data_IF_556830529551
#
_entry.id   IF_556830529551
#
_cell.length_a   1.000
_cell.length_b   1.000
_cell.length_c   1.000
_cell.angle_alpha   90.00
_cell.angle_beta   90.00
_cell.angle_gamma   90.00
#
_symmetry.space_group_name_H-M   'P 1'
#
loop_
_entity.id
_entity.type
_entity.pdbx_description
1 polymer ?
#
# COMPACT_ATOMS: atom_id res chain seq x y z
N UNK A 1 5.93 11.50 12.33
CA UNK A 1 6.11 11.24 13.55
C UNK A 1 6.51 9.90 13.72
N UNK A 2 6.98 8.85 13.23
CA UNK A 2 7.48 7.32 13.42
C UNK A 2 8.83 7.24 13.41
N UNK A 3 9.51 7.86 12.18
CA UNK A 3 11.10 7.80 11.92
C UNK A 3 11.66 8.65 13.06
N UNK A 4 11.33 10.13 13.77
CA UNK A 4 11.72 10.59 14.78
C UNK A 4 12.01 10.04 16.21
N UNK A 5 11.30 8.94 16.40
CA UNK A 5 10.35 8.43 17.77
C UNK A 5 10.94 6.86 17.54
N UNK A 6 11.51 6.22 16.67
CA UNK A 6 11.57 4.81 16.33
C UNK A 6 12.95 4.88 17.25
N UNK A 7 13.15 3.93 18.19
CA UNK A 7 14.64 3.86 19.02
C UNK A 7 15.29 2.66 18.10
N UNK A 8 15.11 1.65 17.18
CA UNK A 8 15.59 1.04 16.56
C UNK A 8 15.01 0.95 14.46
N UNK A 9 15.92 1.22 13.79
CA UNK A 9 15.31 0.63 12.37
C UNK A 9 15.86 -0.54 11.90
N UNK A 10 15.12 -1.24 11.03
CA UNK A 10 15.40 -1.88 10.06
C UNK A 10 15.95 -1.70 8.80
N UNK A 11 17.36 -1.52 7.97
CA UNK A 11 17.83 -1.29 7.47
C UNK A 11 18.41 -2.76 6.42
N UNK A 12 17.90 -2.15 4.87
CA UNK A 12 18.33 -3.32 4.02
C UNK A 12 19.77 -3.06 3.55
N UNK A 13 21.14 -3.89 4.09
CA UNK A 13 22.36 -3.62 3.71
C UNK A 13 22.69 -4.84 2.64
N UNK A 14 24.01 -4.11 1.87
CA UNK A 14 24.49 -5.09 0.76
C UNK A 14 26.14 -5.24 2.00
N UNK A 15 26.57 -6.80 2.06
CA UNK A 15 27.24 -7.57 2.96
C UNK A 15 27.50 -8.61 1.81
N UNK A 16 29.19 -8.60 1.17
CA UNK A 16 29.68 -9.55 0.81
C UNK A 16 28.77 -10.47 -0.78
N UNK A 17 27.78 -8.73 -1.48
CA UNK A 17 27.55 -9.01 -2.54
C UNK A 17 26.14 -9.46 -2.12
N UNK A 18 25.80 -10.05 -1.15
CA UNK A 18 24.34 -9.98 -0.55
C UNK A 18 23.50 -9.08 0.02
N UNK A 19 22.51 -8.84 0.07
CA UNK A 19 20.97 -8.18 0.52
C UNK A 19 21.11 -8.98 1.92
N UNK A 20 21.31 -8.06 3.15
CA UNK A 20 21.32 -8.22 3.84
C UNK A 20 20.32 -7.31 5.16
N UNK A 21 19.20 -7.89 6.28
CA UNK A 21 18.72 -6.54 7.10
C UNK A 21 19.14 -6.42 8.40
N UNK A 22 19.69 -5.43 8.41
CA UNK A 22 20.58 -4.54 9.91
C UNK A 22 19.77 -4.11 10.73
N UNK A 23 19.94 -3.92 12.11
CA UNK A 23 19.53 -2.94 12.83
C UNK A 23 20.48 -2.21 13.20
N UNK A 24 19.78 -1.16 13.47
CA UNK A 24 20.22 0.38 13.58
C UNK A 24 19.64 1.37 14.65
N UNK A 25 20.14 0.98 15.42
CA UNK A 25 19.60 2.20 16.93
C UNK A 25 19.47 3.78 16.11
N UNK A 26 18.54 4.36 17.17
CA UNK A 26 18.49 5.81 16.69
C UNK A 26 19.77 6.52 17.41
N UNK A 27 20.90 5.83 18.35
CA UNK A 27 21.66 7.03 18.69
C UNK A 27 22.60 6.47 17.58
N UNK A 28 22.58 5.89 17.06
CA UNK A 28 23.73 5.65 16.38
C UNK A 28 23.79 6.78 14.77
N UNK A 29 22.40 7.30 14.72
CA UNK A 29 21.95 8.10 14.03
C UNK A 29 22.34 9.66 14.30
N UNK A 30 23.25 10.48 13.02
CA UNK A 30 23.18 11.76 13.59
C UNK A 30 21.44 12.01 13.19
N UNK A 31 21.23 13.15 13.94
CA UNK A 31 20.36 13.94 13.66
C UNK A 31 20.31 14.93 12.67
N UNK A 32 21.45 15.47 12.30
CA UNK A 32 21.60 16.38 11.12
C UNK A 32 21.36 15.85 9.70
N UNK A 33 21.83 14.20 9.93
CA UNK A 33 21.49 13.09 8.64
C UNK A 33 20.14 12.73 8.01
N UNK A 34 18.91 13.30 8.66
CA UNK A 34 17.75 12.85 8.99
C UNK A 34 17.31 13.93 8.41
N UNK A 35 16.47 13.82 6.85
CA UNK A 35 15.68 15.01 6.15
C UNK A 35 14.27 14.51 5.66
N UNK A 36 13.48 15.66 6.34
CA UNK A 36 12.01 15.40 6.28
C UNK A 36 11.89 15.37 4.30
N UNK A 37 11.00 14.54 3.73
CA UNK A 37 10.64 14.39 2.30
C UNK A 37 9.29 15.07 2.62
N UNK A 38 8.95 15.70 1.01
CA UNK A 38 7.75 16.24 0.84
C UNK A 38 7.39 14.81 0.25
N UNK A 39 6.08 14.38 0.25
CA UNK A 39 5.74 12.85 -0.12
C UNK A 39 3.98 13.53 -0.34
N UNK A 40 3.47 12.94 -1.61
CA UNK A 40 1.97 13.12 -1.71
C UNK A 40 0.91 12.79 -1.18
N UNK A 41 1.33 11.99 -0.09
CA UNK A 41 0.02 11.76 1.08
C UNK A 41 0.45 12.50 2.14
N UNK A 42 0.47 14.05 2.65
CA UNK A 42 1.16 14.63 3.70
C UNK A 42 0.59 13.99 5.03
N UNK A 43 0.05 12.68 5.18
CA UNK A 43 -0.72 12.20 6.64
C UNK A 43 0.54 11.11 6.78
N UNK A 44 1.30 10.84 5.81
CA UNK A 44 2.13 10.13 6.07
C UNK A 44 3.80 10.95 6.25
N UNK A 45 4.99 10.95 6.77
CA UNK A 45 6.12 11.25 7.26
C UNK A 45 7.20 10.02 6.63
N UNK A 46 7.94 10.58 5.53
CA UNK A 46 9.07 9.94 5.22
C UNK A 46 10.05 10.72 5.23
N UNK A 47 11.32 10.02 5.55
CA UNK A 47 12.84 10.88 5.97
C UNK A 47 13.71 10.22 4.80
N UNK A 48 14.68 11.07 4.28
CA UNK A 48 16.14 10.53 3.24
C UNK A 48 16.82 10.96 4.90
N UNK A 49 17.71 9.09 5.11
CA UNK A 49 18.61 8.93 5.95
C UNK A 49 19.67 8.78 5.40
N UNK A 50 21.17 9.75 5.50
CA UNK A 50 22.10 9.16 5.03
C UNK A 50 22.36 7.95 6.33
N UNK A 51 23.58 7.21 5.94
CA UNK A 51 23.66 6.35 6.89
C UNK A 51 25.53 6.27 6.59
N UNK A 52 25.95 7.57 6.02
CA UNK A 52 27.24 7.03 5.53
C UNK A 52 28.07 7.19 7.06
N UNK A 53 29.48 6.52 7.05
CA UNK A 53 30.07 6.10 8.56
C UNK A 53 29.58 6.09 9.43
N UNK A 54 27.85 4.77 9.67
CA UNK A 54 27.22 4.11 10.49
C UNK A 54 28.18 2.86 10.58
N UNK A 55 28.32 2.33 11.72
CA UNK A 55 29.13 0.69 11.96
C UNK A 55 28.46 0.26 12.64
N UNK A 56 27.78 -1.22 11.97
CA UNK A 56 26.95 -2.10 12.84
C UNK A 56 27.20 -3.07 13.32
N UNK A 57 27.15 -3.62 14.88
CA UNK A 57 27.95 -4.52 15.08
C UNK A 57 27.16 -6.15 14.24
N UNK A 58 28.59 -6.99 14.51
CA UNK A 58 27.87 -8.25 13.80
C UNK A 58 26.38 -9.14 14.20
N UNK A 59 26.36 -8.74 15.69
CA UNK A 59 25.05 -9.33 16.34
C UNK A 59 23.93 -8.44 15.69
N UNK A 60 23.97 -7.23 15.66
CA UNK A 60 22.74 -6.08 14.82
C UNK A 60 22.62 -7.23 13.15
N UNK A 61 23.05 -7.71 12.85
CA UNK A 61 22.73 -8.36 11.60
C UNK A 61 21.58 -9.33 11.49
N UNK A 62 20.83 -9.41 10.63
CA UNK A 62 19.91 -10.05 11.19
C UNK A 62 19.85 -11.53 9.46
N UNK A 63 19.49 -12.56 9.93
CA UNK A 63 19.25 -13.70 9.46
C UNK A 63 18.73 -14.02 7.56
N UNK A 64 19.10 -14.12 6.70
CA UNK A 64 18.37 -13.92 5.43
C UNK A 64 17.29 -14.29 5.24
N UNK A 65 16.58 -14.99 6.55
CA UNK A 65 15.28 -15.01 5.79
C UNK A 65 13.86 -14.64 6.62
N UNK A 66 14.49 -13.66 7.40
CA UNK A 66 13.70 -12.34 8.06
C UNK A 66 13.50 -11.42 6.30
N UNK A 67 14.85 -11.21 5.72
CA UNK A 67 14.09 -10.15 4.54
C UNK A 67 12.70 -10.72 3.86
N UNK A 68 12.58 -12.48 3.62
CA UNK A 68 11.07 -12.85 2.97
C UNK A 68 10.25 -12.45 3.84
N UNK A 69 10.14 -12.88 4.65
CA UNK A 69 9.52 -12.61 6.26
C UNK A 69 8.21 -11.28 6.25
N UNK A 70 9.78 -10.30 5.95
CA UNK A 70 9.24 -8.31 6.27
C UNK A 70 8.40 -8.28 5.15
N UNK A 71 9.57 -8.64 4.02
CA UNK A 71 8.42 -8.36 2.50
C UNK A 71 6.89 -8.81 2.64
N UNK A 72 6.97 -10.02 2.90
CA UNK A 72 5.30 -10.63 2.94
C UNK A 72 4.73 -9.93 4.10
N UNK A 73 4.90 -9.63 5.09
CA UNK A 73 4.34 -8.99 6.14
C UNK A 73 4.21 -7.59 5.34
N UNK A 74 4.84 -6.79 5.27
CA UNK A 74 4.75 -5.44 4.50
C UNK A 74 3.37 -5.40 3.48
N UNK A 75 3.69 -6.36 2.32
CA UNK A 75 2.52 -6.59 1.49
C UNK A 75 1.31 -7.31 1.81
N UNK A 76 1.20 -7.80 2.65
CA UNK A 76 0.03 -8.10 4.14
C UNK A 76 -0.89 -7.39 4.78
N UNK A 77 -0.07 -6.23 5.09
CA UNK A 77 -0.06 -5.03 6.12
C UNK A 77 -0.57 -3.93 4.80
N UNK A 78 0.00 -3.82 3.84
CA UNK A 78 -0.20 -2.76 2.92
C UNK A 78 -1.49 -3.12 2.01
N UNK A 79 -1.51 -4.52 1.55
CA UNK A 79 -3.19 -4.93 1.43
C UNK A 79 -4.19 -4.67 2.20
N UNK A 80 -3.89 -4.64 3.29
CA UNK A 80 -5.18 -4.89 4.45
C UNK A 80 -5.43 -3.02 4.71
N UNK A 81 -4.36 -2.28 4.58
CA UNK A 81 -4.78 -0.86 4.24
C UNK A 81 -5.29 -0.26 3.46
N UNK A 82 -4.93 -0.63 2.42
CA UNK A 82 -5.48 -0.55 0.89
C UNK A 82 -6.60 -1.33 1.13
N UNK A 83 -7.01 -2.04 1.53
CA UNK A 83 -8.72 -2.33 1.31
C UNK A 83 -9.86 -1.99 2.47
N UNK A 84 -8.79 -1.92 3.56
CA UNK A 84 -9.45 -0.52 4.97
C UNK A 84 -9.79 1.06 3.79
N UNK A 85 -8.82 1.89 2.85
CA UNK A 85 -9.13 2.95 2.78
C UNK A 85 -9.55 2.84 1.35
N UNK A 86 -9.85 1.46 0.82
CA UNK A 86 -10.94 1.36 -0.71
C UNK A 86 -12.72 1.49 0.26
N UNK A 87 -12.79 1.00 1.18
CA UNK A 87 -14.12 1.02 2.21
C UNK A 87 -14.44 2.36 2.43
N UNK A 88 -12.97 3.05 2.87
CA UNK A 88 -13.98 4.50 3.80
C UNK A 88 -13.59 5.52 2.37
N UNK A 89 -13.26 4.62 1.31
CA UNK A 89 -13.15 5.94 0.53
C UNK A 89 -15.17 5.75 -0.33
N UNK A 90 -15.10 5.05 -0.28
CA UNK A 90 -16.45 4.07 -1.07
C UNK A 90 -17.37 4.80 0.28
N UNK A 91 -17.68 4.81 1.31
CA UNK A 91 -18.24 5.26 2.20
C UNK A 91 -18.68 6.84 2.05
N UNK A 92 -17.51 7.62 1.91
CA UNK A 92 -17.84 8.82 1.86
C UNK A 92 -18.08 9.42 0.57
N UNK A 93 -17.94 8.64 -0.55
CA UNK A 93 -18.36 8.40 -2.25
C UNK A 93 -20.09 8.19 -1.45
N UNK A 94 -20.29 7.56 -1.04
CA UNK A 94 -21.95 7.27 -0.84
C UNK A 94 -22.70 7.93 -0.21
N UNK A 95 -22.32 8.60 0.46
CA UNK A 95 -22.28 9.82 2.08
C UNK A 95 -23.17 10.74 1.01
N UNK A 96 -22.08 10.95 0.39
CA UNK A 96 -21.94 12.49 -0.49
C UNK A 96 -23.10 12.43 -1.57
N UNK A 97 -23.40 11.19 -2.38
CA UNK A 97 -24.02 11.14 -3.54
C UNK A 97 -25.49 11.10 -2.89
N UNK A 98 -25.67 10.69 -1.62
CA UNK A 98 -27.05 10.58 -0.87
C UNK A 98 -27.72 11.90 -0.56
N UNK A 99 -26.54 12.73 -0.32
CA UNK A 99 -27.07 14.31 0.03
C UNK A 99 -27.15 15.40 -0.57
N UNK A 100 -26.12 15.34 -1.65
CA UNK A 100 -25.22 16.45 -2.89
C UNK A 100 -26.98 16.37 -3.54
N UNK A 101 -27.56 17.52 -3.85
CA UNK A 101 -28.19 18.21 -4.88
C UNK A 101 -27.87 18.45 -6.31
N UNK A 102 -28.27 18.69 -7.21
CA UNK A 102 -27.91 19.03 -8.33
C UNK A 102 -29.17 18.90 -9.60
N UNK A 103 -29.61 20.22 -10.25
CA UNK A 103 -30.76 20.08 -10.96
C UNK A 103 -31.98 18.93 -10.45
N UNK A 104 -32.34 19.65 -9.55
CA UNK A 104 -33.31 19.53 -8.44
C UNK A 104 -33.57 18.12 -7.92
N UNK A 105 -32.73 17.44 -8.01
CA UNK A 105 -32.87 15.98 -7.37
C UNK A 105 -31.10 15.54 -6.61
N UNK A 106 -30.89 14.68 -5.95
CA UNK A 106 -29.66 13.91 -5.53
C UNK A 106 -29.11 13.32 -6.30
N UNK A 107 -27.41 14.12 -6.90
CA UNK A 107 -26.75 13.18 -7.52
C UNK A 107 -26.61 11.97 -7.69
N UNK A 108 -26.49 11.08 -6.45
CA UNK A 108 -26.78 9.40 -6.50
C UNK A 108 -27.49 9.11 -7.52
N UNK A 109 -29.39 9.93 -7.82
CA UNK A 109 -29.83 9.22 -8.62
C UNK A 109 -29.33 9.29 -10.27
N UNK A 110 -28.15 9.11 -10.41
CA UNK A 110 -27.62 9.93 -12.02
C UNK A 110 -26.96 8.88 -12.43
N UNK A 111 -27.28 7.63 -13.02
CA UNK A 111 -26.47 6.32 -13.43
C UNK A 111 -25.15 6.61 -13.92
N UNK A 112 -24.26 8.06 -14.64
CA UNK A 112 -22.97 8.10 -14.68
C UNK A 112 -22.15 8.40 -13.55
N UNK A 113 -23.02 8.10 -12.24
CA UNK A 113 -22.52 8.15 -10.78
C UNK A 113 -22.48 6.77 -10.33
N UNK A 114 -23.88 6.30 -10.32
CA UNK A 114 -24.35 5.03 -10.07
C UNK A 114 -23.15 3.85 -10.49
N UNK A 115 -23.36 3.70 -11.50
CA UNK A 115 -22.29 2.66 -12.51
C UNK A 115 -21.04 2.32 -11.94
N UNK A 116 -20.30 3.68 -11.79
CA UNK A 116 -18.95 3.85 -11.39
C UNK A 116 -18.45 3.51 -9.68
N UNK A 117 -19.35 3.89 -8.96
CA UNK A 117 -19.70 3.67 -7.48
C UNK A 117 -19.76 2.30 -7.57
N UNK A 118 -20.38 1.14 -8.09
CA UNK A 118 -20.42 -0.24 -8.15
C UNK A 118 -19.49 -0.56 -8.89
N UNK A 119 -18.44 -0.10 -9.89
CA UNK A 119 -17.50 -0.53 -10.18
C UNK A 119 -16.23 -0.28 -8.72
N UNK A 120 -16.52 0.16 -8.41
CA UNK A 120 -15.62 0.86 -7.08
C UNK A 120 -16.11 -0.44 -5.80
N UNK A 121 -17.26 -0.62 -5.42
CA UNK A 121 -18.02 -1.75 -4.68
C UNK A 121 -17.22 -2.79 -5.20
N UNK A 122 -17.73 -3.40 -6.76
CA UNK A 122 -16.60 -4.78 -6.34
C UNK A 122 -15.68 -4.96 -6.77
N UNK A 123 -14.64 -3.90 -7.29
CA UNK A 123 -13.34 -3.63 -6.51
C UNK A 123 -12.34 -3.80 -5.11
N UNK A 124 -13.26 -3.19 -4.33
CA UNK A 124 -13.37 -3.04 -3.06
C UNK A 124 -13.69 -4.58 -2.75
N UNK A 125 -14.51 -5.11 -2.38
CA UNK A 125 -15.34 -6.61 -2.49
C UNK A 125 -13.98 -7.50 -3.10
N UNK A 126 -13.58 -7.60 -4.37
CA UNK A 126 -13.02 -8.61 -4.86
C UNK A 126 -11.08 -8.33 -4.13
N UNK A 127 -10.74 -6.99 -3.68
CA UNK A 127 -9.64 -6.49 -3.14
C UNK A 127 -9.53 -7.25 -1.68
N UNK A 128 -10.55 -7.34 -1.01
CA UNK A 128 -11.00 -7.54 0.29
C UNK A 128 -11.25 -8.86 0.23
N UNK A 129 -11.40 -9.84 -0.63
CA UNK A 129 -11.20 -11.11 -1.08
C UNK A 129 -9.77 -11.56 -1.20
N UNK A 130 -9.36 -11.42 -1.58
CA UNK A 130 -7.68 -11.32 -2.04
C UNK A 130 -7.19 -11.10 -0.81
N UNK A 131 -7.33 -9.81 -0.26
CA UNK A 131 -6.44 -9.81 1.16
C UNK A 131 -7.18 -11.18 2.09
N UNK A 132 -8.04 -11.69 2.04
CA UNK A 132 -8.54 -12.53 2.90
C UNK A 132 -7.47 -13.81 2.99
N UNK A 133 -7.43 -14.42 1.79
CA UNK A 133 -6.67 -15.11 0.86
C UNK A 133 -5.55 -15.24 1.36
N UNK A 134 -5.08 -14.39 1.24
CA UNK A 134 -3.42 -14.06 1.29
C UNK A 134 -2.77 -13.82 3.04
N UNK A 135 -4.63 -13.22 3.73
CA UNK A 135 -3.87 -14.26 5.38
C UNK A 135 -4.18 -15.08 5.84
N UNK A 136 -4.79 -15.92 5.12
CA UNK A 136 -5.11 -17.68 5.39
C UNK A 136 -3.77 -18.30 4.95
N UNK A 137 -2.97 -18.02 3.54
CA UNK A 137 -2.24 -18.96 3.52
C UNK A 137 -0.50 -17.79 3.81
N UNK A 138 -0.40 -17.14 4.49
CA UNK A 138 0.68 -16.70 4.72
C UNK A 138 1.36 -17.89 5.90
N UNK A 139 0.84 -17.97 6.92
CA UNK A 139 1.08 -18.95 7.93
C UNK A 139 1.29 -20.75 7.07
N UNK A 140 1.08 -20.59 5.79
CA UNK A 140 1.11 -22.51 5.39
C UNK A 140 2.60 -22.24 5.03
N UNK A 141 3.27 -23.57 5.25
CA UNK A 141 4.44 -23.96 4.11
C UNK A 141 4.43 -24.20 2.78
N UNK A 142 3.53 -23.33 2.22
CA UNK A 142 3.81 -23.57 0.93
C UNK A 142 4.21 -21.37 0.36
N UNK A 143 5.52 -21.42 0.22
CA UNK A 143 6.43 -20.16 -0.43
C UNK A 143 5.94 -19.30 -1.31
N UNK A 144 5.13 -20.34 -2.54
CA UNK A 144 4.89 -20.31 -4.18
C UNK A 144 3.69 -19.51 -3.64
N UNK A 145 2.58 -20.34 -3.30
CA UNK A 145 1.20 -19.53 -2.98
C UNK A 145 1.08 -18.53 -2.19
N UNK A 146 1.68 -18.44 -1.13
CA UNK A 146 2.22 -17.62 -0.28
C UNK A 146 2.12 -16.10 -1.26
N UNK A 147 3.93 -16.33 -2.09
CA UNK A 147 3.72 -15.28 -2.60
C UNK A 147 2.65 -15.11 -3.93
N UNK A 148 1.92 -15.83 -4.71
CA UNK A 148 0.79 -15.31 -5.16
C UNK A 148 -0.14 -15.14 -5.00
N UNK A 149 -0.85 -15.21 -3.36
CA UNK A 149 -1.53 -14.24 -2.99
C UNK A 149 -0.94 -13.18 -2.57
N UNK A 150 -0.38 -13.26 -2.04
CA UNK A 150 0.19 -11.35 -1.71
C UNK A 150 -0.06 -10.38 -2.79
N UNK A 151 1.11 -11.00 -3.96
CA UNK A 151 1.38 -10.05 -5.40
C UNK A 151 -0.45 -9.78 -5.52
N UNK A 152 -1.34 -11.14 -5.90
CA UNK A 152 -2.48 -10.71 -6.27
C UNK A 152 -3.26 -9.34 -5.55
N UNK A 153 -3.35 -9.61 -4.02
CA UNK A 153 -4.09 -8.60 -3.21
C UNK A 153 -3.43 -7.47 -3.48
N UNK A 154 -2.07 -7.42 -3.12
CA UNK A 154 -1.03 -6.28 -3.80
C UNK A 154 -1.82 -5.12 -5.14
N UNK A 155 -1.59 -6.05 -6.23
CA UNK A 155 -1.86 -5.56 -7.71
C UNK A 155 -3.09 -5.20 -7.97
N UNK A 156 -4.49 -5.83 -7.35
CA UNK A 156 -5.88 -5.40 -7.18
C UNK A 156 -6.23 -5.10 -6.80
N UNK A 157 -5.69 -4.67 -5.04
CA UNK A 157 -6.37 -3.87 -4.24
C UNK A 157 -5.36 -2.18 -4.74
N UNK A 158 -4.22 -2.57 -5.34
CA UNK A 158 -3.66 -0.68 -5.76
C UNK A 158 -4.47 -0.24 -6.86
N UNK A 159 -4.95 -0.89 -7.90
CA UNK A 159 -5.45 -0.45 -8.75
C UNK A 159 -7.33 -0.23 -8.43
N UNK A 160 -7.60 -0.71 -7.62
CA UNK A 160 -9.17 -0.52 -6.92
C UNK A 160 -9.14 0.70 -6.05
N UNK A 161 -7.83 0.69 -5.68
CA UNK A 161 -8.17 1.94 -4.17
C UNK A 161 -7.88 3.29 -5.25
N UNK A 162 -6.77 3.05 -5.83
CA UNK A 162 -6.49 4.32 -7.20
C UNK A 162 -7.79 5.05 -7.75
N UNK A 163 -8.90 3.76 -7.87
CA UNK A 163 -10.14 3.94 -8.98
C UNK A 163 -10.39 4.90 -8.10
N UNK A 164 -10.72 3.95 -6.77
CA UNK A 164 -12.21 4.80 -5.87
C UNK A 164 -11.42 6.10 -5.29
N UNK A 165 -10.28 6.36 -4.90
CA UNK A 165 -9.95 7.98 -4.92
C UNK A 165 -9.84 9.01 -6.21
N UNK A 166 -10.40 8.38 -7.21
CA UNK A 166 -9.85 9.39 -8.61
C UNK A 166 -11.68 9.77 -8.64
N UNK A 167 -12.67 8.97 -8.02
CA UNK A 167 -13.99 8.55 -8.31
C UNK A 167 -14.51 9.59 -7.72
N UNK A 168 -14.20 8.87 -5.94
CA UNK A 168 -14.34 10.26 -4.89
C UNK A 168 -13.67 11.69 -5.35
N UNK A 169 -13.03 12.22 -5.82
CA UNK A 169 -12.83 13.58 -6.27
C UNK A 169 -13.26 14.08 -7.31
N UNK A 170 -13.41 13.47 -7.92
CA UNK A 170 -14.50 13.45 -9.28
C UNK A 170 -15.74 14.01 -8.96
N UNK A 171 -16.54 13.13 -8.20
CA UNK A 171 -18.11 12.71 -7.25
C UNK A 171 -17.87 14.21 -6.85
N UNK A 172 -17.00 14.44 -5.87
CA UNK A 172 -17.17 15.92 -4.87
C UNK A 172 -17.10 16.96 -6.18
N UNK A 173 -16.55 16.79 -7.35
CA UNK A 173 -16.04 18.33 -8.53
C UNK A 173 -15.45 19.20 -7.46
N UNK A 174 -15.09 20.30 -7.58
CA UNK A 174 -14.16 21.33 -7.65
C UNK A 174 -14.29 21.36 -6.18
N UNK A 175 -15.10 20.77 -5.08
CA UNK A 175 -14.88 20.54 -3.95
C UNK A 175 -14.04 19.30 -3.18
N UNK A 176 -14.23 18.56 -3.90
CA UNK A 176 -13.45 17.12 -3.87
C UNK A 176 -11.72 17.33 -3.62
N UNK A 177 -11.06 18.34 -4.49
CA UNK A 177 -9.38 18.58 -4.28
C UNK A 177 -9.17 19.36 -3.27
N UNK A 178 -10.18 20.27 -2.63
CA UNK A 178 -9.98 21.06 -1.27
C UNK A 178 -9.20 20.58 -0.13
N UNK A 179 -8.70 21.05 0.76
CA UNK A 179 -8.43 20.49 2.29
C UNK A 179 -9.36 20.18 2.99
N UNK A 180 -10.76 21.09 2.84
CA UNK A 180 -12.01 20.98 3.42
C UNK A 180 -12.65 19.79 2.96
N UNK A 181 -11.83 18.79 2.27
CA UNK A 181 -12.96 17.52 1.76
C UNK A 181 -11.86 16.56 1.77
N UNK A 182 -12.31 15.51 2.91
CA UNK A 182 -11.33 14.22 2.81
C UNK A 182 -11.32 13.25 1.38
N UNK A 183 -12.30 13.08 0.62
CA UNK A 183 -11.99 12.40 -1.09
C UNK A 183 -10.75 13.18 -1.45
N UNK A 184 -10.14 14.12 -1.61
CA UNK A 184 -8.57 14.05 -1.51
C UNK A 184 -7.29 13.31 -1.02
N UNK A 185 -7.72 13.19 0.44
CA UNK A 185 -7.14 12.30 1.34
C UNK A 185 -7.27 10.24 1.04
N UNK A 186 -8.13 10.38 0.57
CA UNK A 186 -8.41 8.93 0.27
C UNK A 186 -6.97 8.54 -1.20
N UNK A 187 -7.53 9.73 -2.25
CA UNK A 187 -6.64 9.55 -3.46
C UNK A 187 -5.02 9.63 -3.24
N UNK A 188 -4.87 10.48 -2.01
CA UNK A 188 -3.06 10.45 -2.01
C UNK A 188 -2.33 9.42 -1.29
N UNK A 189 -3.36 8.72 -0.71
CA UNK A 189 -3.30 7.85 0.16
C UNK A 189 -3.48 6.26 -0.74
N UNK A 190 -4.05 6.22 -1.44
CA UNK A 190 -4.01 5.16 -2.71
C UNK A 190 -2.68 5.17 -3.79
N UNK A 191 -2.35 6.42 -3.84
CA UNK A 191 -1.10 6.85 -4.69
C UNK A 191 -0.14 6.50 -3.81
N UNK A 192 -0.10 6.76 -2.75
CA UNK A 192 1.51 6.76 -1.74
C UNK A 192 1.10 5.05 -2.16
N UNK A 193 0.30 4.49 -1.12
CA UNK A 193 -0.04 2.78 -1.37
C UNK A 193 0.48 2.24 -3.08
N UNK A 194 0.37 2.58 -3.85
CA UNK A 194 0.08 1.80 -4.59
C UNK A 194 1.78 1.96 -5.41
N UNK A 195 2.61 3.19 -5.13
CA UNK A 195 4.27 3.09 -4.63
C UNK A 195 5.13 2.02 -4.07
N UNK A 196 4.53 1.92 -2.42
CA UNK A 196 5.75 0.88 -1.56
C UNK A 196 5.07 -0.47 -2.07
N UNK A 197 6.62 -1.30 -1.53
CA UNK A 197 6.94 -2.38 -2.28
C UNK A 197 6.70 -2.89 -3.70
N UNK A 198 6.48 -2.22 -4.50
CA UNK A 198 6.46 -2.21 -6.27
C UNK A 198 4.85 -2.30 -6.70
N UNK A 199 4.41 -1.33 -7.93
CA UNK A 199 3.09 -1.22 -8.56
C UNK A 199 2.83 -2.42 -8.73
N UNK A 200 1.17 -1.77 -9.85
CA UNK A 200 0.80 -3.11 -10.31
C UNK A 200 1.67 -4.01 -11.00
N UNK A 201 1.99 -2.72 -11.89
CA UNK A 201 3.17 -3.58 -13.36
C UNK A 201 4.13 -4.56 -12.65
N UNK A 202 4.98 -4.32 -11.77
CA UNK A 202 6.00 -4.81 -10.81
C UNK A 202 5.24 -6.09 -10.65
N UNK A 203 3.97 -6.01 -9.64
CA UNK A 203 3.64 -7.88 -9.36
C UNK A 203 2.49 -8.29 -10.39
N UNK A 204 2.31 -7.80 -11.19
CA UNK A 204 1.65 -8.93 -12.33
C UNK A 204 2.91 -9.12 -13.00
N UNK A 205 3.82 -8.85 -13.43
CA UNK A 205 5.13 -9.40 -13.81
C UNK A 205 5.95 -10.28 -13.34
N UNK A 206 5.92 -10.30 -11.80
CA UNK A 206 6.11 -11.64 -10.52
C UNK A 206 5.07 -12.48 -10.54
N UNK A 207 4.07 -12.70 -10.84
CA UNK A 207 3.00 -13.26 -10.79
C UNK A 207 2.85 -14.04 -12.32
N UNK A 208 3.08 -13.10 -13.54
CA UNK A 208 2.75 -13.94 -14.87
C UNK A 208 3.78 -15.74 -14.87
N UNK A 209 5.55 -15.21 -14.63
CA UNK A 209 5.90 -16.61 -14.45
C UNK A 209 5.65 -17.54 -13.18
N UNK A 210 4.85 -17.36 -12.19
CA UNK A 210 4.85 -18.22 -11.02
C UNK A 210 3.18 -18.90 -12.05
N UNK A 211 2.22 -18.13 -12.33
CA UNK A 211 1.06 -18.91 -12.56
C UNK A 211 1.06 -19.60 -14.26
N UNK A 212 1.75 -19.21 -14.94
CA UNK A 212 1.42 -19.47 -16.71
C UNK A 212 2.89 -20.73 -16.80
N UNK A 213 3.97 -20.26 -15.68
CA UNK A 213 4.89 -21.65 -16.64
C UNK A 213 4.91 -22.80 -15.78
N UNK A 214 4.14 -23.70 -16.10
CA UNK A 214 4.21 -25.22 -16.32
C UNK A 214 5.42 -25.16 -15.56
N UNK A 215 4.80 -25.79 -13.92
CA UNK A 215 6.25 -26.62 -13.35
C UNK A 215 6.76 -27.96 -13.86
N UNK A 216 7.90 -27.69 -14.26
CA UNK A 216 8.54 -29.07 -14.61
C UNK A 216 8.44 -30.19 -13.83
N UNK A 217 7.44 -30.25 -12.95
CA UNK A 217 7.77 -31.49 -11.97
C UNK A 217 6.75 -32.50 -12.96
N UNK A 218 7.84 -33.24 -13.63
CA UNK A 218 7.86 -34.57 -13.88
C UNK A 218 8.98 -35.50 -13.27
#
# INVERSE_FOLDING_TARGET
>A
MLFRSADVFIVSARMGGEVCLVLVEQDDLDAGKMLRDVVIDETRRSYTVSLDGVTVSPDNVLERACLTELQNAALLLLAAEIAGGAAGCLNVVVEYLNTRKQFDRLIGSYQALKHPTVDVLLGMEAGRSHLYHAATVIDEDDAKATEIALRMAKAHGSRSFAFAGDRAVQFHGGFGFTYECDAQLFLRRALWCQYQFGDERYHRQRLAPLLLDESSDS
#
